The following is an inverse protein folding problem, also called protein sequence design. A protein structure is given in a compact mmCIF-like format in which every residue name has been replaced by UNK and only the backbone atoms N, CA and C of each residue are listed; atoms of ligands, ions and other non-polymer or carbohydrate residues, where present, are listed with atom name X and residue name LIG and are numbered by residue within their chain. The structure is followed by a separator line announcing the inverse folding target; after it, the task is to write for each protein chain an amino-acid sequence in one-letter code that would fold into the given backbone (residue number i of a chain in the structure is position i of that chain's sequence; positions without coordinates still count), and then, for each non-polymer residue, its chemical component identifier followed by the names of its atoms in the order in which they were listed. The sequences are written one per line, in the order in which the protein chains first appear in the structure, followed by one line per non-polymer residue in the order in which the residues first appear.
data_IF_065149835736
#
_entry.id   IF_065149835736
#
_cell.length_a   1.000
_cell.length_b   1.000
_cell.length_c   1.000
_cell.angle_alpha   90.00
_cell.angle_beta   90.00
_cell.angle_gamma   90.00
#
_symmetry.space_group_name_H-M   'P 1'
#
loop_
_entity.id
_entity.type
_entity.pdbx_description
1 polymer ?
#
# COMPACT_ATOMS: atom_id res chain seq x y z
N UNK A 1 -7.48 -12.86 -0.87
CA UNK A 1 -7.62 -14.07 -0.31
C UNK A 1 -7.90 -13.49 1.60
N UNK A 2 -8.31 -14.45 2.16
CA UNK A 2 -8.43 -14.13 3.09
C UNK A 2 -7.74 -13.40 4.47
N UNK A 3 -7.23 -13.16 5.03
CA UNK A 3 -6.22 -12.85 6.02
C UNK A 3 -6.78 -13.63 7.24
N UNK A 4 -5.48 -14.84 7.51
CA UNK A 4 -5.94 -15.56 8.24
C UNK A 4 -4.90 -15.58 9.54
N UNK A 5 -4.00 -14.73 9.86
CA UNK A 5 -3.24 -14.65 10.50
C UNK A 5 -2.24 -13.15 11.12
N UNK A 6 -1.96 -12.43 11.87
CA UNK A 6 -1.38 -11.34 11.95
C UNK A 6 -0.18 -10.84 10.97
N UNK A 7 0.54 -11.95 10.73
CA UNK A 7 1.62 -11.40 9.92
C UNK A 7 1.29 -11.87 8.48
N UNK A 8 -0.05 -12.12 7.83
CA UNK A 8 -0.70 -12.10 6.81
C UNK A 8 -0.88 -10.57 6.51
N UNK A 9 -1.74 -10.28 7.92
CA UNK A 9 -2.20 -8.62 8.01
C UNK A 9 -1.37 -7.73 7.66
N UNK A 10 -0.50 -7.69 8.36
CA UNK A 10 0.61 -6.96 7.73
C UNK A 10 1.19 -7.35 6.39
N UNK A 11 1.48 -8.07 5.92
CA UNK A 11 2.21 -8.23 4.48
C UNK A 11 0.70 -7.90 3.70
N UNK A 12 -0.46 -8.17 3.73
CA UNK A 12 -0.91 -7.62 2.87
C UNK A 12 -1.35 -5.87 2.98
N UNK A 13 -1.34 -5.39 3.77
CA UNK A 13 -1.16 -3.89 4.10
C UNK A 13 -0.15 -2.94 3.39
N UNK A 14 1.31 -3.65 3.78
CA UNK A 14 2.40 -3.58 3.61
C UNK A 14 2.63 -3.33 1.31
N UNK A 15 1.76 -4.52 0.73
CA UNK A 15 2.16 -4.34 -0.21
C UNK A 15 0.81 -3.58 -0.75
N UNK A 16 -0.26 -3.30 0.00
CA UNK A 16 -0.83 -2.52 -0.74
C UNK A 16 -0.68 -0.73 -0.84
N UNK A 17 0.75 -0.44 0.32
CA UNK A 17 0.80 0.87 0.98
C UNK A 17 2.22 1.07 -0.46
N UNK A 18 2.62 0.27 -0.80
CA UNK A 18 3.94 -0.36 -1.80
C UNK A 18 3.43 -0.14 -3.42
N UNK A 19 2.01 -0.02 -3.70
CA UNK A 19 1.33 -0.04 -4.83
C UNK A 19 1.06 1.24 -4.99
N UNK A 20 1.99 1.55 -6.55
CA UNK A 20 1.42 2.91 -7.07
C UNK A 20 -0.09 3.57 -7.12
N UNK A 21 -0.24 4.53 -6.64
CA UNK A 21 -1.43 5.63 -6.99
C UNK A 21 -1.08 6.05 -8.40
N UNK A 22 -1.92 5.39 -9.74
CA UNK A 22 -1.33 6.47 -10.83
C UNK A 22 -2.82 6.93 -11.27
N UNK A 23 -2.73 7.22 -12.72
CA UNK A 23 -3.92 7.73 -13.16
C UNK A 23 -4.97 7.22 -12.63
N UNK A 24 -5.28 6.29 -12.53
CA UNK A 24 -6.88 5.58 -12.68
C UNK A 24 -7.73 5.63 -11.22
N UNK A 25 -6.89 6.63 -9.80
CA UNK A 25 -7.86 6.45 -8.89
C UNK A 25 -7.87 5.42 -8.20
N UNK A 26 -6.79 4.31 -8.31
CA UNK A 26 -6.49 3.31 -7.01
C UNK A 26 -6.50 3.56 -5.94
N UNK A 27 -7.99 3.00 -5.35
CA UNK A 27 -7.99 3.24 -4.03
C UNK A 27 -7.87 1.78 -3.49
N UNK A 28 -6.97 1.46 -2.57
CA UNK A 28 -6.76 0.41 -1.33
C UNK A 28 -7.63 0.38 -0.17
N UNK A 29 -8.25 -0.93 -0.02
CA UNK A 29 -9.09 -0.78 1.21
C UNK A 29 -8.52 -2.19 2.18
N UNK A 30 -8.49 -2.42 3.46
CA UNK A 30 -8.89 -3.42 4.15
C UNK A 30 -10.52 -3.29 4.64
N UNK A 31 -10.89 -4.43 4.09
CA UNK A 31 -12.50 -4.90 4.04
C UNK A 31 -13.02 -6.10 5.33
N UNK A 32 -13.37 -5.11 6.43
CA UNK A 32 -13.81 -5.94 7.69
C UNK A 32 -14.53 -6.76 7.44
N UNK A 33 -15.60 -6.91 6.57
CA UNK A 33 -16.38 -7.79 6.57
C UNK A 33 -16.22 -9.26 5.70
N UNK A 34 -15.23 -8.60 4.60
CA UNK A 34 -14.85 -9.80 3.81
C UNK A 34 -13.36 -10.97 4.38
N UNK A 35 -12.71 -9.63 5.53
CA UNK A 35 -11.56 -10.04 5.82
C UNK A 35 -10.22 -10.04 4.48
N UNK A 36 -10.49 -9.02 4.11
CA UNK A 36 -9.60 -9.16 2.96
C UNK A 36 -9.11 -7.81 2.43
N UNK A 37 -7.94 -7.69 2.20
CA UNK A 37 -7.36 -6.13 1.70
C UNK A 37 -7.16 -5.97 0.04
N UNK A 38 -7.86 -5.29 -0.26
CA UNK A 38 -8.15 -5.06 -1.98
C UNK A 38 -7.68 -3.76 -2.85
N UNK A 39 -7.84 -3.66 -3.90
CA UNK A 39 -8.27 -2.64 -4.63
C UNK A 39 -9.85 -2.36 -4.90
N UNK A 40 -10.48 -0.80 -5.03
CA UNK A 40 -11.41 -0.77 -5.41
C UNK A 40 -11.52 -1.14 -7.23
N UNK A 41 -12.42 -1.87 -7.55
CA UNK A 41 -12.85 -2.51 -8.46
C UNK A 41 -13.92 -1.88 -9.21
N UNK A 42 -13.70 -0.36 -10.38
CA UNK A 42 -14.47 0.54 -11.16
C UNK A 42 -15.81 0.30 -11.19
N UNK A 43 -16.82 -0.24 -11.57
CA UNK A 43 -18.26 -0.68 -11.92
C UNK A 43 -18.60 0.26 -13.40
N UNK A 44 -17.27 0.93 -13.83
CA UNK A 44 -17.38 0.91 -15.37
C UNK A 44 -16.59 -0.21 -16.08
N UNK A 45 -15.46 -0.86 -15.26
CA UNK A 45 -14.92 -1.48 -15.62
C UNK A 45 -15.42 -3.12 -15.77
N UNK A 46 -16.12 -3.45 -14.84
CA UNK A 46 -16.66 -4.74 -14.67
C UNK A 46 -17.91 -5.17 -14.50
N UNK A 47 -18.29 -6.26 -14.54
CA UNK A 47 -19.63 -6.93 -14.27
C UNK A 47 -19.89 -6.41 -13.20
N UNK A 48 -21.45 -6.27 -12.66
CA UNK A 48 -21.87 -5.94 -11.47
C UNK A 48 -21.63 -7.16 -10.36
N UNK A 49 -21.20 -8.43 -10.70
CA UNK A 49 -20.51 -9.68 -9.59
C UNK A 49 -19.56 -9.35 -9.06
N UNK A 50 -18.37 -8.33 -9.96
CA UNK A 50 -17.12 -8.38 -9.59
C UNK A 50 -16.95 -6.61 -8.43
N UNK A 51 -17.83 -6.40 -8.81
CA UNK A 51 -17.56 -4.99 -7.22
C UNK A 51 -16.65 -5.00 -6.21
N UNK A 52 -16.24 -4.75 -5.90
CA UNK A 52 -15.32 -4.27 -4.57
C UNK A 52 -14.88 -3.10 -3.94
N UNK A 53 -15.17 -2.20 -3.21
CA UNK A 53 -15.90 -3.23 -1.46
C UNK A 53 -17.38 -3.23 -2.39
N UNK A 54 -17.85 -3.99 -1.61
CA UNK A 54 -19.77 -3.93 -1.64
C UNK A 54 -20.32 -2.94 -1.34
N UNK A 55 -21.44 -2.35 -1.35
CA UNK A 55 -22.09 -1.37 -0.42
C UNK A 55 -22.63 -1.88 0.88
N UNK A 56 -22.25 -1.29 1.51
CA UNK A 56 -22.64 -1.68 3.26
C UNK A 56 -21.06 -2.36 3.92
N UNK A 57 -20.35 -2.62 3.05
CA UNK A 57 -19.24 -3.05 4.02
C UNK A 57 -18.22 -2.13 4.88
N UNK A 58 -17.89 -2.32 5.91
CA UNK A 58 -17.16 -1.64 7.13
C UNK A 58 -15.74 -1.94 6.36
N UNK A 59 -15.08 -0.29 6.12
CA UNK A 59 -13.68 -0.54 5.52
C UNK A 59 -13.05 0.56 6.35
N UNK A 60 -11.21 -0.06 6.08
CA UNK A 60 -10.44 1.23 6.57
C UNK A 60 -9.47 1.68 5.18
N UNK A 61 -9.82 2.79 4.99
CA UNK A 61 -8.74 2.76 3.68
C UNK A 61 -7.24 3.23 3.82
N UNK A 62 -6.52 2.31 2.81
CA UNK A 62 -4.81 2.38 3.04
C UNK A 62 -4.28 3.32 2.21
N UNK A 63 -3.43 4.36 2.51
CA UNK A 63 -3.16 5.17 1.85
C UNK A 63 -1.40 4.58 1.00
N UNK A 64 -1.27 4.76 -0.03
CA UNK A 64 -0.26 4.28 -0.31
C UNK A 64 0.70 5.28 0.48
N UNK A 65 2.21 4.55 0.08
CA UNK A 65 3.42 5.72 0.82
C UNK A 65 3.73 6.47 -0.42
N UNK A 66 3.64 8.03 -0.24
CA UNK A 66 3.85 8.82 -1.21
C UNK A 66 5.64 8.72 -1.17
N UNK A 67 5.64 9.13 -2.48
CA UNK A 67 6.96 8.77 -3.04
C UNK A 67 8.22 9.55 -2.92
N UNK A 68 7.90 10.36 -2.00
CA UNK A 68 9.07 11.52 -1.20
C UNK A 68 9.46 10.24 0.11
N UNK A 69 8.59 9.41 0.68
CA UNK A 69 9.00 8.38 1.59
C UNK A 69 9.67 7.45 1.00
N UNK A 70 9.03 7.06 0.31
CA UNK A 70 10.09 5.63 -0.55
C UNK A 70 11.14 5.92 -0.90
N UNK A 71 11.58 7.23 -1.22
CA UNK A 71 13.09 8.11 -1.57
C UNK A 71 13.59 8.06 -0.31
N UNK A 72 13.48 8.39 0.82
CA UNK A 72 13.86 8.32 1.41
C UNK A 72 14.07 7.26 1.79
N UNK A 73 13.76 6.34 2.12
CA UNK A 73 13.85 4.63 1.88
C UNK A 73 15.14 4.79 1.11
N UNK A 74 14.93 4.76 0.15
CA UNK A 74 16.54 4.46 -0.85
C UNK A 74 17.79 5.54 -0.49
N UNK A 75 17.98 6.41 -0.16
CA UNK A 75 18.67 7.40 0.93
C UNK A 75 19.08 6.70 1.84
N UNK A 76 18.46 5.82 3.09
CA UNK A 76 19.44 5.46 4.04
C UNK A 76 19.76 4.09 3.56
N UNK A 77 18.92 3.44 3.08
CA UNK A 77 19.49 1.95 2.02
C UNK A 77 20.84 2.56 1.54
N UNK A 78 21.13 3.43 0.66
CA UNK A 78 22.39 3.97 -0.34
C UNK A 78 23.34 4.40 0.89
N UNK A 79 22.99 4.92 2.66
CA UNK A 79 23.67 4.97 3.23
C UNK A 79 24.48 4.14 4.20
N UNK A 80 23.72 3.21 4.35
CA UNK A 80 24.25 1.47 5.27
C UNK A 80 25.33 0.90 3.89
N UNK A 81 25.88 1.61 2.87
CA UNK A 81 26.67 0.71 2.23
C UNK A 81 27.99 1.56 2.21
N UNK A 82 29.08 0.71 2.09
CA UNK A 82 30.74 1.57 2.20
C UNK A 82 30.39 2.63 1.19
N UNK A 83 31.20 3.81 1.28
CA UNK A 83 31.11 5.03 0.54
C UNK A 83 31.14 4.99 -0.81
N UNK A 84 32.17 4.36 -1.23
CA UNK A 84 32.50 4.38 -2.82
C UNK A 84 31.08 3.63 -3.35
N UNK A 85 30.39 2.63 -2.69
CA UNK A 85 28.84 1.80 -3.27
C UNK A 85 27.84 2.98 -3.03
N UNK A 86 27.90 3.90 -1.74
CA UNK A 86 27.08 4.91 -1.66
C UNK A 86 26.99 6.03 -2.47
N UNK A 87 28.27 6.29 -2.84
CA UNK A 87 28.17 7.96 -3.89
C UNK A 87 27.71 7.05 -5.44
N UNK A 88 28.16 5.63 -5.67
CA UNK A 88 27.01 5.19 -7.10
C UNK A 88 25.52 5.53 -6.33
N UNK A 89 24.54 5.05 -5.90
CA UNK A 89 23.64 4.90 -5.42
C UNK A 89 22.99 6.41 -5.50
N UNK A 90 24.01 7.53 -4.73
CA UNK A 90 23.51 8.90 -4.66
C UNK A 90 23.25 9.47 -5.97
N UNK A 91 24.55 9.09 -6.53
CA UNK A 91 24.11 9.93 -8.39
C UNK A 91 23.21 9.18 -8.89
N UNK A 92 22.89 7.91 -8.44
CA UNK A 92 21.40 7.53 -9.89
C UNK A 92 20.54 8.06 -8.74
N UNK A 93 20.14 8.54 -7.69
CA UNK A 93 18.91 9.24 -6.98
C UNK A 93 19.20 10.86 -7.20
N UNK A 94 20.51 11.20 -7.85
CA UNK A 94 20.26 12.88 -8.27
C UNK A 94 19.64 13.70 -9.36
N UNK A 95 19.26 12.12 -10.10
CA UNK A 95 18.72 12.54 -11.91
C UNK A 95 17.26 12.24 -11.85
N UNK A 96 17.28 12.07 -13.20
CA UNK A 96 15.52 11.51 -13.69
C UNK A 96 15.26 10.38 -13.72
N UNK A 97 14.44 10.28 -13.44
CA UNK A 97 13.63 8.93 -13.05
C UNK A 97 14.47 8.09 -12.02
N UNK A 98 14.39 8.71 -10.27
CA UNK A 98 15.67 8.25 -9.58
C UNK A 98 15.31 6.49 -9.45
N UNK A 99 14.12 6.51 -9.15
CA UNK A 99 13.31 5.30 -8.94
C UNK A 99 14.34 3.98 -9.86
N UNK A 100 13.75 4.06 -10.75
CA UNK A 100 14.62 3.12 -11.98
C UNK A 100 15.61 3.29 -12.07
N UNK A 101 16.51 5.01 -12.36
CA UNK A 101 17.68 4.47 -11.73
C UNK A 101 18.61 3.83 -10.63
N UNK A 102 17.97 3.91 -9.86
CA UNK A 102 18.36 3.48 -8.61
C UNK A 102 18.64 1.71 -8.24
N UNK A 103 17.40 1.10 -9.28
CA UNK A 103 17.09 0.05 -8.89
C UNK A 103 18.09 -0.53 -10.28
N UNK A 104 18.68 0.09 -11.61
CA UNK A 104 19.53 -0.14 -12.02
C UNK A 104 20.70 -0.29 -11.64
N UNK A 105 21.58 0.53 -11.11
CA UNK A 105 22.33 1.02 -9.90
C UNK A 105 22.81 -0.31 -9.24
N UNK A 106 21.83 -0.37 -8.25
CA UNK A 106 21.85 -1.76 -7.56
C UNK A 106 21.96 -2.79 -7.72
N UNK A 107 21.32 -3.33 -9.38
CA UNK A 107 21.75 -4.76 -10.17
C UNK A 107 22.90 -4.59 -10.42
N UNK A 108 23.83 -3.51 -11.08
CA UNK A 108 24.93 -3.16 -11.34
C UNK A 108 26.04 -3.40 -10.35
N UNK A 109 25.49 -3.10 -9.35
CA UNK A 109 26.41 -3.60 -8.26
C UNK A 109 25.90 -4.73 -7.55
N UNK A 110 25.17 -5.93 -7.67
CA UNK A 110 24.49 -7.27 -7.19
C UNK A 110 24.15 -6.34 -6.04
N UNK A 111 23.66 -5.51 -5.71
CA UNK A 111 22.66 -5.51 -4.64
C UNK A 111 21.20 -5.09 -4.34
N UNK A 112 20.98 -5.70 -5.48
CA UNK A 112 19.39 -5.63 -6.19
C UNK A 112 18.44 -6.19 -4.82
N UNK A 113 19.20 -7.57 -4.96
CA UNK A 113 18.16 -8.48 -3.59
C UNK A 113 18.54 -7.97 -2.23
N UNK A 114 19.53 -7.55 -1.89
CA UNK A 114 19.79 -6.56 -0.56
C UNK A 114 18.11 -5.50 -0.37
N UNK A 115 18.80 -4.85 -1.90
CA UNK A 115 18.01 -3.83 -2.00
C UNK A 115 16.07 -4.25 -1.48
N UNK A 116 15.92 -5.28 -2.45
CA UNK A 116 14.40 -5.75 -2.31
C UNK A 116 14.12 -6.20 -1.19
N UNK A 117 14.97 -6.75 0.22
CA UNK A 117 14.78 -7.47 1.54
C UNK A 117 14.57 -6.33 2.16
N UNK A 118 15.57 -5.53 2.14
CA UNK A 118 15.49 -3.87 3.22
C UNK A 118 13.77 -2.86 2.41
N UNK A 119 13.81 -2.95 1.34
CA UNK A 119 12.66 -2.59 0.55
C UNK A 119 11.12 -2.99 1.78
N UNK A 120 11.22 -4.53 1.73
CA UNK A 120 10.02 -5.14 2.48
C UNK A 120 9.68 -4.93 4.03
N UNK A 121 11.18 -5.38 4.57
CA UNK A 121 11.52 -4.86 5.91
C UNK A 121 10.77 -3.29 5.58
N UNK A 122 11.18 -2.75 5.19
CA UNK A 122 10.76 -0.99 5.56
C UNK A 122 9.16 -1.10 5.04
N UNK A 123 7.96 -1.52 4.08
CA UNK A 123 7.01 -1.51 4.03
C UNK A 123 6.40 -2.20 5.52
N UNK A 124 6.89 -3.68 5.35
CA UNK A 124 6.37 -4.19 6.59
C UNK A 124 6.24 -3.32 7.94
N UNK A 125 7.39 -2.56 8.11
CA UNK A 125 7.33 -1.20 9.41
C UNK A 125 6.48 -0.70 9.50
N UNK A 126 5.83 0.55 8.46
CA UNK A 126 4.83 1.45 7.60
C UNK A 126 3.90 0.59 7.98
N UNK A 127 3.28 -0.64 7.75
CA UNK A 127 2.39 -1.17 7.91
C UNK A 127 1.84 -1.16 8.97
N UNK A 128 2.79 -1.79 10.07
CA UNK A 128 2.20 -2.15 11.53
C UNK A 128 2.27 -0.71 12.00
N UNK A 129 2.97 0.61 12.03
CA UNK A 129 2.23 1.52 12.36
C UNK A 129 1.40 2.15 11.72
N UNK A 130 0.56 1.78 10.33
CA UNK A 130 -0.48 1.93 10.18
C UNK A 130 -1.82 1.18 10.75
N UNK A 131 -1.15 -0.26 11.29
CA UNK A 131 -2.08 -1.18 11.75
C UNK A 131 -2.50 -0.50 13.35
N UNK A 132 -1.48 0.48 14.18
CA UNK A 132 -1.71 0.81 15.37
C UNK A 132 -2.39 2.34 15.52
N UNK A 133 -1.77 2.90 14.60
CA UNK A 133 -2.32 4.25 14.30
C UNK A 133 -4.37 4.13 13.86
N UNK A 134 -4.70 2.88 13.17
CA UNK A 134 -6.01 3.06 12.70
C UNK A 134 -6.72 1.63 13.63
N UNK A 135 -6.04 1.55 14.37
CA UNK A 135 -6.42 0.84 16.13
C UNK A 135 -7.09 -0.67 15.19
N UNK A 136 -6.42 -1.32 14.15
CA UNK A 136 -6.34 -2.24 13.79
C UNK A 136 -5.74 -3.33 14.15
N UNK A 137 -6.15 -4.85 14.29
CA UNK A 137 -5.46 -5.67 15.28
C UNK A 137 -6.00 -7.22 14.47
N UNK A 138 -5.44 -8.10 14.95
CA UNK A 138 -5.84 -9.40 14.31
C UNK A 138 -6.13 -10.65 15.86
N UNK A 139 -7.49 -10.96 16.09
CA UNK A 139 -7.85 -11.20 17.25
C UNK A 139 -9.12 -12.76 17.35
N UNK A 140 -8.56 -13.86 17.90
CA UNK A 140 -9.65 -14.54 17.59
C UNK A 140 -10.06 -15.01 16.28
N UNK A 141 -8.74 -15.19 15.43
CA UNK A 141 -9.18 -15.38 14.18
C UNK A 141 -9.92 -14.84 13.24
N UNK A 142 -9.92 -13.64 13.43
CA UNK A 142 -10.09 -12.29 12.95
C UNK A 142 -9.49 -10.64 12.41
N UNK A 143 -9.91 -10.32 11.93
CA UNK A 143 -9.01 -8.78 11.68
C UNK A 143 -10.23 -7.60 12.38
N UNK A 144 -10.41 -7.53 13.20
CA UNK A 144 -10.88 -6.38 14.00
C UNK A 144 -10.34 -5.04 14.24
N UNK A 145 -11.24 -4.29 14.13
CA UNK A 145 -10.89 -2.24 14.29
C UNK A 145 -11.37 -1.98 15.05
N UNK A 146 -11.09 -1.49 15.74
CA UNK A 146 -11.29 -0.50 17.25
C UNK A 146 -11.52 1.06 16.91
N UNK A 147 -10.85 1.80 15.61
CA UNK A 147 -10.65 2.68 15.48
C UNK A 147 -11.41 3.61 14.33
N UNK A 148 -11.61 4.39 13.74
CA UNK A 148 -12.22 4.83 12.60
C UNK A 148 -12.40 4.08 11.78
N UNK A 149 -13.88 3.41 11.07
CA UNK A 149 -14.36 2.59 10.22
C UNK A 149 -14.77 3.32 8.87
N UNK A 150 -15.32 3.40 8.03
CA UNK A 150 -16.12 4.03 7.12
C UNK A 150 -17.09 3.00 6.26
N UNK A 151 -18.65 3.25 6.24
CA UNK A 151 -19.08 1.96 5.44
C UNK A 151 -19.35 2.87 3.77
N UNK A 152 -19.35 1.48 3.54
CA UNK A 152 -18.76 1.77 2.11
C UNK A 152 -20.22 1.86 1.02
N UNK A 153 -20.33 3.35 0.03
CA UNK A 153 -20.85 3.15 -0.36
C UNK A 153 -20.66 3.40 -2.26
N UNK A 154 -20.91 3.03 -3.17
CA UNK A 154 -20.47 3.44 -4.22
C UNK A 154 -20.99 5.03 -4.83
N UNK A 155 -20.50 5.86 -5.35
CA UNK A 155 -20.86 7.40 -5.18
C UNK A 155 -21.56 7.67 -6.19
N UNK A 156 -22.15 6.75 -7.11
CA UNK A 156 -23.18 6.47 -8.03
C UNK A 156 -24.63 6.67 -7.28
N UNK A 157 -24.80 6.51 -6.44
CA UNK A 157 -26.24 6.68 -5.68
C UNK A 157 -26.23 7.50 -5.08
N UNK A 158 -24.98 8.36 -4.77
CA UNK A 158 -25.38 9.89 -4.41
C UNK A 158 -25.18 10.60 -5.31
N UNK A 159 -24.98 10.33 -6.14
CA UNK A 159 -25.39 11.47 -7.87
C UNK A 159 -27.15 11.17 -7.94
N UNK A 160 -27.48 10.12 -7.71
CA UNK A 160 -28.84 9.80 -7.93
C UNK A 160 -29.80 10.30 -6.53
N UNK A 161 -29.53 10.50 -5.63
CA UNK A 161 -29.80 10.86 -4.86
C UNK A 161 -29.85 12.62 -4.64
N UNK A 162 -29.02 12.98 -5.13
CA UNK A 162 -29.48 14.50 -4.96
C UNK A 162 -29.76 15.10 -6.17
N UNK A 163 -30.21 14.49 -7.40
CA UNK A 163 -31.21 14.44 -8.48
C UNK A 163 -32.64 14.34 -8.09
N UNK A 164 -32.97 13.70 -6.61
CA UNK A 164 -34.47 13.77 -6.64
C UNK A 164 -34.54 15.13 -5.54
N UNK A 165 -33.52 15.58 -5.43
CA UNK A 165 -33.96 17.08 -4.55
C UNK A 165 -34.27 18.03 -5.84
#
# INVERSE_FOLDING_TARGET
MKIDSKERLVREIADAMQSFTNEFDNRWFLNLKEQEVGIRVDPDYCDPDCLWPNDGDEVVEIDAVPSREAFKAMEAFADEQPQRIADKLYRALSGNRPFARFKAAADVLDLLQDWYDYQNKWYMEKAEEWIKENGVDFKDGKVVCTGRTMTWFDDREDEDTDEEL
#
